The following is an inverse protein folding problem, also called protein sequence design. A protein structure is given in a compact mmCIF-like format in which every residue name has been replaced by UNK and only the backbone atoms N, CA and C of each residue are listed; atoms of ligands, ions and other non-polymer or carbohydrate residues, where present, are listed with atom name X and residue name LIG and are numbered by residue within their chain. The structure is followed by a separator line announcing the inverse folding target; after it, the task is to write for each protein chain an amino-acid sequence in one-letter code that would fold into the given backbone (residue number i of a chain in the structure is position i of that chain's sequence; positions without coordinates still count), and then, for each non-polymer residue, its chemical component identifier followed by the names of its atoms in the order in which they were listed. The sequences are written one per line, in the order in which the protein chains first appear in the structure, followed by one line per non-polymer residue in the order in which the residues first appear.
data_IF_469311716678
#
_entry.id   IF_469311716678
#
_cell.length_a   1.000
_cell.length_b   1.000
_cell.length_c   1.000
_cell.angle_alpha   90.00
_cell.angle_beta   90.00
_cell.angle_gamma   90.00
#
_symmetry.space_group_name_H-M   'P 1'
#
loop_
_entity.id
_entity.type
_entity.pdbx_description
1 polymer ?
#
# COMPACT_ATOMS: atom_id res chain seq x y z
N UNK A 1 19.18 11.07 3.10
CA UNK A 1 17.66 10.67 3.92
C UNK A 1 17.22 11.35 4.67
N UNK A 2 15.97 12.46 4.63
CA UNK A 2 15.79 13.16 5.55
C UNK A 2 14.69 12.43 6.35
N UNK A 3 14.26 13.09 7.28
CA UNK A 3 13.12 12.56 8.29
C UNK A 3 12.17 14.00 8.44
N UNK A 4 10.70 13.68 8.20
CA UNK A 4 9.77 15.12 8.78
C UNK A 4 8.66 14.83 7.77
N UNK A 5 7.99 15.83 7.40
CA UNK A 5 7.13 16.18 6.73
C UNK A 5 6.61 16.52 5.32
N UNK A 6 5.86 15.48 4.76
CA UNK A 6 5.33 15.66 3.15
C UNK A 6 4.34 15.91 3.20
N UNK A 7 3.78 17.01 2.71
CA UNK A 7 2.64 17.51 2.60
C UNK A 7 1.74 17.28 1.02
N UNK A 8 0.76 17.21 0.57
CA UNK A 8 0.20 17.03 -0.70
C UNK A 8 0.46 18.88 -1.14
N UNK A 9 0.08 18.46 -3.03
CA UNK A 9 0.14 20.12 -3.17
C UNK A 9 -0.80 21.20 -3.12
N UNK A 10 -1.76 20.09 -2.39
CA UNK A 10 -3.08 21.15 -1.92
C UNK A 10 -3.22 21.64 -0.11
N UNK A 11 -1.88 21.31 0.33
CA UNK A 11 -1.47 21.54 1.79
C UNK A 11 -1.68 20.85 2.84
N UNK A 12 -2.57 19.23 2.32
CA UNK A 12 -2.63 18.32 3.45
C UNK A 12 -1.63 17.72 3.88
N UNK A 13 -1.01 17.33 5.19
CA UNK A 13 -0.35 16.58 4.97
C UNK A 13 -0.50 15.35 4.52
N UNK A 14 0.76 14.71 4.37
CA UNK A 14 0.67 13.45 3.33
C UNK A 14 1.45 12.23 3.80
N UNK A 15 2.69 12.80 4.32
CA UNK A 15 3.43 11.44 4.93
C UNK A 15 4.19 12.53 6.65
N UNK A 16 4.71 11.84 7.54
CA UNK A 16 5.31 11.96 8.44
C UNK A 16 6.32 10.91 8.38
N UNK A 17 7.90 10.84 8.30
CA UNK A 17 8.73 9.79 8.53
C UNK A 17 9.86 10.22 7.69
N UNK A 18 10.40 9.00 7.39
CA UNK A 18 11.80 8.62 6.83
C UNK A 18 11.52 8.47 4.62
N UNK A 19 12.17 9.52 4.10
CA UNK A 19 11.95 9.82 2.98
C UNK A 19 13.23 9.81 2.15
N UNK A 20 13.88 9.79 0.60
CA UNK A 20 14.32 10.14 0.35
C UNK A 20 13.89 11.94 -0.60
N UNK A 21 14.72 12.90 0.08
CA UNK A 21 14.14 13.98 -0.62
C UNK A 21 14.94 14.39 -2.17
N UNK A 22 15.41 13.69 -2.73
CA UNK A 22 16.12 13.91 -4.40
C UNK A 22 15.59 13.57 -5.30
N UNK A 23 14.66 12.44 -4.90
CA UNK A 23 14.13 11.35 -5.70
C UNK A 23 12.53 12.49 -5.71
N UNK A 24 11.92 12.74 -7.03
CA UNK A 24 10.44 13.43 -6.52
C UNK A 24 10.05 13.22 -7.91
N UNK A 25 8.73 12.58 -7.90
CA UNK A 25 7.66 12.86 -8.69
C UNK A 25 7.46 13.67 -9.79
N UNK A 26 6.44 14.01 -10.97
CA UNK A 26 6.48 14.77 -11.85
C UNK A 26 5.53 15.84 -10.63
N UNK A 27 4.84 15.80 -9.78
CA UNK A 27 3.95 16.97 -9.01
C UNK A 27 5.10 17.05 -7.60
N UNK A 28 5.88 17.04 -7.88
CA UNK A 28 7.24 17.60 -6.77
C UNK A 28 7.42 16.96 -5.62
N UNK A 29 6.76 15.70 -5.07
CA UNK A 29 6.15 15.03 -4.23
C UNK A 29 7.15 13.59 -4.15
N UNK A 30 8.19 13.62 -3.23
CA UNK A 30 9.30 12.32 -2.89
C UNK A 30 8.26 10.76 -3.10
N UNK A 31 8.72 10.01 -3.79
CA UNK A 31 8.25 9.02 -4.28
C UNK A 31 8.82 7.64 -3.49
N UNK A 32 10.22 8.08 -2.47
CA UNK A 32 11.14 7.02 -2.01
C UNK A 32 10.74 7.16 -0.56
N UNK A 33 9.69 6.68 -0.16
CA UNK A 33 8.95 6.64 0.74
C UNK A 33 10.06 5.50 2.05
N UNK A 34 10.60 5.62 3.05
CA UNK A 34 10.94 4.83 3.76
C UNK A 34 10.52 3.59 5.21
N UNK A 35 10.23 4.84 6.12
CA UNK A 35 9.45 4.35 7.29
C UNK A 35 8.86 5.44 7.91
N UNK A 36 7.59 5.19 7.95
CA UNK A 36 6.61 6.57 8.45
C UNK A 36 5.15 6.23 8.17
N UNK A 37 4.38 7.05 8.08
CA UNK A 37 3.59 6.98 8.56
C UNK A 37 2.60 8.17 7.10
N UNK A 38 1.38 7.43 6.21
CA UNK A 38 0.94 8.14 5.38
C UNK A 38 -1.13 8.38 5.47
N UNK A 39 -1.02 9.41 5.31
CA UNK A 39 -2.47 10.14 5.43
C UNK A 39 -3.33 9.90 4.49
N UNK A 40 -4.48 9.67 4.24
CA UNK A 40 -5.33 10.51 3.51
C UNK A 40 -5.45 11.98 3.79
N UNK A 41 -5.90 12.65 2.62
CA UNK A 41 -6.55 14.29 2.77
C UNK A 41 -7.06 14.75 3.74
N UNK A 42 -8.51 14.07 4.17
CA UNK A 42 -8.96 13.83 5.33
C UNK A 42 -7.82 14.31 6.80
N UNK A 43 -7.00 13.71 7.22
CA UNK A 43 -6.25 13.56 8.16
C UNK A 43 -6.26 12.32 8.67
N UNK A 44 -6.77 11.46 8.05
CA UNK A 44 -7.00 10.30 8.82
C UNK A 44 -5.63 9.29 8.11
N UNK A 45 -5.22 8.48 9.29
CA UNK A 45 -3.98 7.34 8.60
C UNK A 45 -4.34 6.85 7.51
N UNK A 46 -3.41 6.71 6.44
CA UNK A 46 -3.83 5.24 5.36
C UNK A 46 -2.95 4.46 5.56
N UNK A 47 -1.43 4.15 5.36
CA UNK A 47 -0.80 3.38 6.16
C UNK A 47 0.32 3.31 6.54
N UNK A 48 0.54 2.83 7.56
CA UNK A 48 1.85 2.76 8.48
C UNK A 48 2.84 1.77 8.15
N UNK A 49 4.25 2.23 8.32
CA UNK A 49 5.24 0.94 8.26
C UNK A 49 6.56 0.74 7.69
N UNK A 50 7.30 0.21 7.00
CA UNK A 50 8.08 0.38 6.09
C UNK A 50 7.55 0.30 4.83
N UNK A 51 8.29 1.11 4.31
CA UNK A 51 7.57 1.61 2.56
C UNK A 51 9.10 1.43 1.72
N UNK A 52 8.98 0.43 0.49
CA UNK A 52 9.78 0.36 -0.31
C UNK A 52 9.06 1.04 -1.79
N UNK A 53 10.17 2.04 -2.13
CA UNK A 53 9.38 2.56 -3.55
C UNK A 53 7.98 3.60 -3.84
N UNK A 54 8.08 3.95 -2.86
CA UNK A 54 6.48 4.34 -2.21
C UNK A 54 5.58 3.80 -1.73
N UNK A 55 5.55 2.27 -1.82
CA UNK A 55 4.26 1.25 -1.81
C UNK A 55 5.04 0.58 -0.42
N UNK A 56 3.60 0.24 0.64
CA UNK A 56 3.79 -0.21 1.93
C UNK A 56 4.63 -1.95 1.58
N UNK A 57 5.80 -2.11 2.30
CA UNK A 57 6.64 -3.41 2.26
C UNK A 57 5.90 -3.95 3.58
N UNK A 58 5.87 -3.65 4.65
CA UNK A 58 5.17 -4.17 5.90
C UNK A 58 4.79 -3.29 7.03
N UNK A 59 3.65 -3.69 7.38
CA UNK A 59 2.81 -2.75 8.45
C UNK A 59 1.16 -3.15 8.00
N UNK A 60 1.09 -1.92 8.59
CA UNK A 60 -0.75 -1.45 8.20
C UNK A 60 -1.24 -0.35 7.35
N UNK A 61 -2.82 -0.91 6.97
CA UNK A 61 -3.37 -0.17 6.22
C UNK A 61 -4.70 -0.06 6.30
N UNK A 62 -5.24 1.58 6.58
CA UNK A 62 -6.37 1.46 7.07
C UNK A 62 -7.89 2.22 6.28
N UNK A 63 -9.10 1.68 6.74
CA UNK A 63 -9.93 2.66 5.88
C UNK A 63 -9.71 3.60 6.18
N UNK A 64 -10.89 4.59 5.45
CA UNK A 64 -11.18 5.65 5.33
C UNK A 64 -11.53 6.71 6.88
N UNK A 65 -12.52 5.02 7.39
CA UNK A 65 -12.51 5.63 8.80
C UNK A 65 -11.95 5.06 9.61
N UNK A 66 -11.15 5.23 9.75
CA UNK A 66 -9.61 4.97 10.50
C UNK A 66 -9.71 3.49 11.27
N UNK A 67 -10.24 2.47 10.59
CA UNK A 67 -10.54 1.26 11.06
C UNK A 67 -9.36 0.46 10.50
N UNK A 68 -8.72 -0.88 11.39
CA UNK A 68 -7.95 -1.56 10.34
C UNK A 68 -8.33 -2.20 9.27
N UNK A 69 -7.66 -1.98 8.29
CA UNK A 69 -7.93 -2.76 7.03
C UNK A 69 -7.66 -3.88 7.16
N UNK A 70 -5.71 -4.13 6.83
CA UNK A 70 -4.66 -4.76 6.52
C UNK A 70 -3.66 -4.71 7.48
N UNK A 71 -3.02 -5.89 8.26
CA UNK A 71 -1.57 -6.06 8.90
C UNK A 71 -1.22 -6.90 8.22
N UNK A 72 0.27 -6.63 7.57
CA UNK A 72 1.27 -8.01 7.03
C UNK A 72 2.04 -7.64 6.25
N UNK A 73 2.52 -8.27 5.43
CA UNK A 73 3.89 -8.05 4.45
C UNK A 73 3.38 -7.69 3.02
N UNK A 74 3.99 -7.66 1.95
CA UNK A 74 4.17 -6.92 0.33
C UNK A 74 5.76 -7.65 0.09
N UNK A 75 5.41 -8.08 -1.31
CA UNK A 75 6.68 -8.40 -1.92
C UNK A 75 7.09 -7.55 -2.83
N UNK A 76 8.72 -7.07 -2.73
CA UNK A 76 9.06 -5.91 -3.26
C UNK A 76 9.17 -5.85 -4.75
N UNK A 77 8.52 -6.96 -5.21
CA UNK A 77 8.00 -6.61 -6.75
C UNK A 77 6.93 -6.11 -7.43
N UNK A 78 6.90 -5.54 -8.55
CA UNK A 78 5.53 -5.01 -9.03
C UNK A 78 4.63 -6.72 -9.49
N UNK A 79 3.39 -6.40 -9.48
CA UNK A 79 2.31 -7.30 -9.98
C UNK A 79 1.20 -6.74 -9.85
N UNK A 80 0.19 -7.61 -10.39
CA UNK A 80 -0.35 -7.24 -10.71
C UNK A 80 -1.69 -8.03 -9.73
N UNK A 81 -2.62 -6.55 -8.96
CA UNK A 81 -3.46 -7.54 -7.67
C UNK A 81 -4.85 -7.33 -8.08
N UNK A 82 -5.86 -8.36 -7.84
CA UNK A 82 -7.05 -8.60 -8.59
C UNK A 82 -7.48 -9.82 -8.25
N UNK A 83 -8.67 -9.40 -7.64
CA UNK A 83 -10.02 -10.68 -7.54
C UNK A 83 -10.37 -11.11 -8.29
N UNK A 84 -10.76 -10.27 -9.93
CA UNK A 84 -11.29 -10.30 -10.98
C UNK A 84 -10.27 -10.15 -11.97
N UNK A 85 -10.60 -10.93 -13.31
CA UNK A 85 -9.06 -11.21 -14.22
C UNK A 85 -10.05 -9.84 -15.19
N UNK A 86 -10.63 -8.83 -14.79
CA UNK A 86 -10.62 -7.34 -15.83
C UNK A 86 -10.29 -6.82 -15.03
N UNK A 87 -9.78 -7.05 -13.53
CA UNK A 87 -9.17 -5.85 -12.31
C UNK A 87 -7.54 -6.49 -12.12
N UNK A 88 -6.99 -5.25 -12.61
CA UNK A 88 -5.64 -5.46 -12.85
C UNK A 88 -5.33 -3.88 -11.77
N UNK A 89 -4.20 -3.84 -11.14
CA UNK A 89 -3.46 -2.92 -10.47
C UNK A 89 -2.21 -3.12 -10.51
N UNK A 90 -1.63 -2.04 -11.16
CA UNK A 90 -0.24 -2.06 -11.14
C UNK A 90 0.60 -1.02 -9.39
N UNK A 91 1.00 -1.81 -8.96
CA UNK A 91 1.58 -1.02 -7.75
C UNK A 91 2.75 -1.49 -7.46
N UNK A 92 3.95 -0.81 -6.36
CA UNK A 92 4.99 -1.11 -6.50
C UNK A 92 5.15 -2.50 -5.29
N UNK A 93 4.15 -2.77 -4.85
CA UNK A 93 4.64 -4.36 -4.38
C UNK A 93 2.98 -4.93 -4.52
N UNK A 94 2.76 -5.83 -3.61
CA UNK A 94 1.16 -7.02 -3.88
C UNK A 94 1.54 -7.44 -2.64
N UNK A 95 0.43 -8.05 -1.91
CA UNK A 95 -0.15 -8.69 -0.69
C UNK A 95 1.18 -10.09 -0.72
N UNK A 96 1.99 -10.41 0.52
CA UNK A 96 2.55 -11.63 0.66
C UNK A 96 1.81 -12.25 1.56
N UNK A 97 1.82 -11.86 2.39
CA UNK A 97 0.86 -12.60 3.75
C UNK A 97 0.40 -11.63 4.66
N UNK A 98 -0.34 -11.67 6.04
CA UNK A 98 -1.40 -10.42 6.64
C UNK A 98 -2.38 -10.77 6.92
N UNK A 99 -3.63 -10.32 7.53
CA UNK A 99 -4.58 -10.14 8.33
C UNK A 99 -5.36 -9.36 6.92
N UNK A 100 -6.62 -9.55 6.62
CA UNK A 100 -7.37 -7.82 6.36
C UNK A 100 -8.12 -8.81 6.60
N UNK A 101 -8.96 -7.35 7.10
CA UNK A 101 -10.31 -7.22 7.92
C UNK A 101 -11.41 -6.23 7.33
N UNK A 102 -12.88 -6.69 7.82
CA UNK A 102 -13.83 -5.89 7.46
C UNK A 102 -13.98 -3.97 8.79
N UNK A 103 -14.17 -3.71 7.37
CA UNK A 103 -14.75 -2.40 8.72
C UNK A 103 -15.07 -2.57 10.27
N UNK A 104 -16.28 -3.45 10.38
CA UNK A 104 -16.72 -4.57 11.76
C UNK A 104 -15.83 -4.46 12.45
N UNK A 105 -14.46 -5.11 11.83
CA UNK A 105 -13.53 -6.13 12.63
C UNK A 105 -12.87 -7.42 12.49
N UNK A 106 -14.36 -8.28 11.62
CA UNK A 106 -14.11 -8.94 11.29
C UNK A 106 -13.14 -9.91 10.05
N UNK A 107 -12.64 -10.65 10.52
CA UNK A 107 -11.85 -10.88 9.24
C UNK A 107 -12.03 -11.69 8.24
N UNK A 108 -11.79 -11.40 6.77
CA UNK A 108 -11.89 -11.87 5.94
C UNK A 108 -11.26 -12.82 5.23
N UNK A 109 -9.90 -12.36 5.56
CA UNK A 109 -9.02 -13.52 4.96
C UNK A 109 -7.73 -13.27 6.38
N UNK A 110 -6.72 -14.26 6.16
CA UNK A 110 -5.99 -14.63 7.00
C UNK A 110 -4.65 -15.50 6.47
N UNK A 111 -3.67 -15.00 6.06
CA UNK A 111 -2.77 -16.29 5.98
C UNK A 111 -2.10 -15.46 4.57
N UNK A 112 -1.32 -16.69 3.77
CA UNK A 112 -0.89 -16.20 2.59
C UNK A 112 -1.39 -15.96 1.29
N UNK A 113 -1.41 -14.75 1.27
CA UNK A 113 -1.94 -14.97 -0.43
C UNK A 113 -1.21 -15.49 -1.44
N UNK A 114 -2.06 -16.17 -2.55
CA UNK A 114 -2.03 -16.81 -3.59
C UNK A 114 -1.75 -16.31 -4.93
N UNK A 115 -0.51 -16.67 -5.73
CA UNK A 115 0.25 -16.19 -6.88
C UNK A 115 -0.79 -17.48 -8.27
N UNK A 116 -1.00 -16.19 -8.82
CA UNK A 116 -1.36 -16.96 -10.24
C UNK A 116 -0.49 -16.21 -11.64
N UNK A 117 0.08 -17.79 -11.72
CA UNK A 117 1.47 -17.41 -12.65
C UNK A 117 0.98 -17.83 -13.98
N UNK A 118 -0.48 -16.99 -14.37
CA UNK A 118 -0.91 -16.96 -16.03
C UNK A 118 0.04 -15.84 -16.46
N UNK A 119 0.44 -16.00 -17.44
CA UNK A 119 0.93 -14.85 -18.57
C UNK A 119 2.46 -14.60 -18.14
N UNK A 120 2.75 -13.12 -18.13
CA UNK A 120 4.08 -12.65 -18.10
C UNK A 120 4.25 -13.14 -16.34
N UNK A 121 5.37 -13.76 -16.24
CA UNK A 121 5.91 -14.35 -14.77
C UNK A 121 6.70 -12.76 -14.05
N UNK A 122 7.09 -11.86 -14.83
CA UNK A 122 7.64 -10.40 -14.60
C UNK A 122 6.36 -9.49 -13.52
N UNK A 123 4.82 -9.81 -13.94
CA UNK A 123 4.17 -9.08 -12.99
C UNK A 123 3.14 -10.27 -12.82
N UNK A 124 3.61 -10.93 -11.96
CA UNK A 124 2.55 -12.02 -11.07
C UNK A 124 0.93 -11.38 -10.49
N UNK A 125 0.17 -12.33 -10.82
CA UNK A 125 -1.27 -12.00 -10.58
C UNK A 125 -1.60 -12.31 -8.82
N UNK A 126 -1.74 -11.26 -7.82
CA UNK A 126 -2.02 -12.22 -6.94
C UNK A 126 -3.76 -11.83 -6.74
N UNK A 127 -4.34 -13.36 -6.08
CA UNK A 127 -5.81 -13.19 -5.70
C UNK A 127 -6.01 -12.80 -4.45
N UNK A 128 -6.87 -11.33 -4.44
CA UNK A 128 -6.96 -11.12 -3.07
C UNK A 128 -8.64 -11.15 -2.87
N UNK A 129 -9.11 -10.98 -1.88
CA UNK A 129 -10.37 -11.04 -1.41
C UNK A 129 -11.23 -9.91 -1.64
N UNK A 130 -12.67 -10.18 -2.18
CA UNK A 130 -13.11 -8.97 -2.79
C UNK A 130 -13.37 -8.15 -1.81
N UNK A 131 -13.29 -7.19 -2.10
CA UNK A 131 -13.25 -4.85 -1.10
C UNK A 131 -11.78 -5.14 -1.22
N UNK A 132 -10.81 -5.87 -0.92
CA UNK A 132 -9.35 -5.63 -0.70
C UNK A 132 -9.05 -4.22 -1.70
N UNK A 133 -9.57 -4.55 -2.90
CA UNK A 133 -8.96 -3.37 -3.81
C UNK A 133 -7.93 -3.08 -4.15
N UNK A 134 -7.48 -1.99 -4.59
CA UNK A 134 -6.35 -1.60 -5.56
C UNK A 134 -4.99 -1.24 -3.60
N UNK A 135 -4.07 -1.18 -3.82
CA UNK A 135 -3.15 -0.80 -2.45
C UNK A 135 -2.09 0.25 -3.05
N UNK A 136 -2.87 1.56 -3.10
CA UNK A 136 -1.85 2.58 -4.23
C UNK A 136 -1.11 3.02 -2.36
#
# INVERSE_FOLDING_TARGET
MKVGEVYYPSGELYFVGRYDETALDPDGMPYKLCAGVKFYKDGTVYQEGIFQWGGLYYGRIFYPSGKLKFIGQFNDKHGTITGKETESYYGPSYPKEGTFYAEDGTILYQGKFQIEKKGSIRYPRVIVPEGFGPLK
#
